data_IF_906979659106
#
_entry.id   IF_906979659106
#
_cell.length_a   1.000
_cell.length_b   1.000
_cell.length_c   1.000
_cell.angle_alpha   90.00
_cell.angle_beta   90.00
_cell.angle_gamma   90.00
#
_symmetry.space_group_name_H-M   'P 1'
#
loop_
_entity.id
_entity.type
_entity.pdbx_description
1 polymer ?
#
# COMPACT_ATOMS: atom_id res chain seq x y z
N UNK A 1 9.55 31.46 -21.32
CA UNK A 1 8.80 30.61 -21.98
C UNK A 1 7.86 29.46 -20.64
N UNK A 2 7.42 29.51 -20.07
CA UNK A 2 6.80 28.38 -19.40
C UNK A 2 6.83 27.41 -19.83
N UNK A 3 7.14 26.32 -19.18
CA UNK A 3 7.11 24.65 -19.75
C UNK A 3 6.16 24.25 -19.85
N UNK A 4 5.14 24.17 -20.98
CA UNK A 4 3.84 23.41 -20.87
C UNK A 4 3.63 22.24 -20.43
N UNK A 5 3.05 22.03 -19.32
CA UNK A 5 3.45 20.71 -18.53
C UNK A 5 1.45 19.73 -19.07
N UNK A 6 2.08 19.12 -19.62
CA UNK A 6 1.11 17.98 -20.41
C UNK A 6 0.85 16.57 -19.33
N UNK A 7 -0.05 17.02 -18.54
CA UNK A 7 -0.61 15.79 -17.28
C UNK A 7 -0.35 13.99 -17.80
N UNK A 8 -0.29 13.89 -19.08
CA UNK A 8 -0.47 13.12 -19.90
C UNK A 8 0.64 12.30 -20.14
N UNK A 9 1.38 13.45 -20.42
CA UNK A 9 2.86 12.84 -20.50
C UNK A 9 3.61 12.24 -19.14
N UNK A 10 3.38 13.43 -18.23
CA UNK A 10 3.70 12.86 -16.98
C UNK A 10 3.49 11.95 -16.01
N UNK A 11 2.39 11.35 -16.26
CA UNK A 11 1.76 10.09 -15.85
C UNK A 11 2.28 9.24 -16.92
N UNK A 12 2.61 8.93 -18.05
CA UNK A 12 3.54 8.34 -18.91
C UNK A 12 5.02 7.77 -18.45
N UNK A 13 5.39 9.25 -18.13
CA UNK A 13 7.19 8.90 -17.16
C UNK A 13 6.97 8.40 -15.95
N UNK A 14 5.81 8.58 -15.34
CA UNK A 14 5.68 8.44 -14.00
C UNK A 14 5.83 6.82 -14.34
N UNK A 15 4.54 5.67 -14.87
CA UNK A 15 4.31 4.63 -15.48
C UNK A 15 5.49 4.26 -15.67
N UNK A 16 6.57 4.74 -16.66
CA UNK A 16 7.84 4.36 -17.11
C UNK A 16 8.45 4.48 -16.13
N UNK A 17 9.23 4.98 -15.11
CA UNK A 17 9.98 4.83 -13.87
C UNK A 17 9.43 4.35 -12.78
N UNK A 18 8.24 3.56 -12.87
CA UNK A 18 7.77 2.26 -12.05
C UNK A 18 7.84 0.91 -12.62
N UNK A 19 7.50 0.97 -13.85
CA UNK A 19 7.75 -0.10 -14.72
C UNK A 19 8.99 -0.74 -15.21
N UNK A 20 9.71 0.55 -15.80
CA UNK A 20 11.43 0.12 -16.35
C UNK A 20 12.33 0.14 -15.46
N UNK A 21 11.96 1.22 -14.26
CA UNK A 21 13.35 1.39 -13.24
C UNK A 21 13.34 0.88 -12.08
N UNK A 22 12.04 0.35 -11.81
CA UNK A 22 11.59 -0.38 -10.83
C UNK A 22 11.39 0.70 -9.32
N UNK A 23 11.25 1.68 -9.43
CA UNK A 23 11.04 2.53 -8.74
C UNK A 23 9.00 2.74 -8.16
N UNK A 24 8.91 3.17 -6.99
CA UNK A 24 7.47 3.23 -6.46
C UNK A 24 7.27 3.92 -6.80
N UNK A 25 5.73 3.83 -7.10
CA UNK A 25 4.81 4.95 -7.25
C UNK A 25 4.47 6.18 -6.48
N UNK A 26 4.96 5.36 -4.64
CA UNK A 26 5.35 6.30 -3.58
C UNK A 26 6.17 7.12 -3.33
N UNK A 27 7.43 6.93 -4.23
CA UNK A 27 8.42 7.77 -4.42
C UNK A 27 8.41 8.77 -5.75
N UNK A 28 8.03 8.67 -6.62
CA UNK A 28 7.91 8.97 -8.05
C UNK A 28 6.60 9.92 -8.24
N UNK A 29 5.08 9.93 -7.58
CA UNK A 29 4.17 10.69 -7.66
C UNK A 29 4.24 11.89 -7.18
N UNK A 30 4.97 11.93 -6.00
CA UNK A 30 4.95 13.30 -5.03
C UNK A 30 5.75 14.05 -5.62
N UNK A 31 7.19 14.08 -6.23
CA UNK A 31 8.06 15.17 -6.93
C UNK A 31 7.51 15.22 -8.55
N UNK A 32 6.02 14.81 -8.80
CA UNK A 32 5.35 14.97 -10.35
C UNK A 32 4.20 16.54 -9.57
N UNK A 33 3.66 15.76 -8.49
CA UNK A 33 2.80 17.04 -8.46
C UNK A 33 3.00 17.76 -7.65
N UNK A 34 4.57 18.33 -7.16
CA UNK A 34 5.17 19.38 -6.81
C UNK A 34 4.84 20.58 -8.21
N UNK A 35 4.88 19.45 -9.55
CA UNK A 35 5.29 20.33 -10.52
C UNK A 35 3.92 21.10 -11.24
N UNK A 36 2.87 20.57 -10.84
CA UNK A 36 1.61 20.79 -11.27
C UNK A 36 0.75 21.63 -10.34
N UNK A 37 -0.38 22.65 -10.95
CA UNK A 37 -1.51 23.27 -9.87
C UNK A 37 -2.01 22.22 -9.04
N UNK A 38 -2.60 22.39 -7.85
CA UNK A 38 -3.63 22.22 -6.86
C UNK A 38 -4.95 20.94 -7.56
N UNK A 39 -5.39 21.46 -8.56
CA UNK A 39 -6.51 21.07 -9.60
C UNK A 39 -5.94 19.90 -10.09
N UNK A 40 -4.84 19.59 -10.22
CA UNK A 40 -4.52 18.66 -11.52
C UNK A 40 -4.01 18.00 -10.56
N UNK A 41 -3.32 17.61 -9.82
CA UNK A 41 -2.94 16.48 -8.98
C UNK A 41 -3.22 15.33 -8.64
N UNK A 42 -4.60 15.37 -8.64
CA UNK A 42 -6.07 14.51 -8.40
C UNK A 42 -6.07 13.73 -9.81
N UNK A 43 -5.87 14.49 -10.90
CA UNK A 43 -6.14 13.86 -11.88
C UNK A 43 -4.82 13.06 -12.57
N UNK A 44 -3.78 13.55 -12.22
CA UNK A 44 -2.15 13.13 -12.42
C UNK A 44 -2.03 11.53 -11.56
N UNK A 45 -2.62 11.55 -10.12
CA UNK A 45 -2.69 10.73 -9.61
C UNK A 45 -3.59 9.65 -10.25
N UNK A 46 -4.83 9.70 -10.64
CA UNK A 46 -5.65 8.87 -11.24
C UNK A 46 -5.13 8.38 -12.40
N UNK A 47 -4.71 8.76 -13.05
CA UNK A 47 -3.97 8.53 -14.33
C UNK A 47 -2.63 7.18 -14.16
N UNK A 48 -1.81 7.52 -12.68
CA UNK A 48 -0.63 7.12 -12.74
C UNK A 48 -1.46 6.01 -12.29
N UNK A 49 -2.21 5.78 -11.24
CA UNK A 49 -2.68 4.30 -10.52
C UNK A 49 -3.79 3.68 -11.10
N UNK A 50 -4.33 4.52 -12.39
CA UNK A 50 -5.41 4.09 -13.35
C UNK A 50 -4.54 3.00 -13.92
N UNK A 51 -3.52 3.64 -14.40
CA UNK A 51 -2.39 2.47 -15.38
C UNK A 51 -1.96 1.29 -14.78
N UNK A 52 -1.25 1.83 -14.35
CA UNK A 52 -0.88 0.40 -12.97
C UNK A 52 -1.79 -0.79 -12.51
N UNK A 53 -3.22 -0.10 -12.42
CA UNK A 53 -4.22 -0.92 -11.98
C UNK A 53 -4.33 -2.06 -13.17
N UNK A 54 -4.38 -1.64 -14.17
CA UNK A 54 -4.40 -1.79 -15.79
C UNK A 54 -3.76 -2.46 -16.93
N UNK A 55 -2.70 -1.96 -16.03
CA UNK A 55 -1.42 -2.53 -17.13
C UNK A 55 -1.47 -3.39 -18.62
N UNK A 56 -1.52 -4.73 -17.44
CA UNK A 56 -1.75 -5.89 -18.25
C UNK A 56 -2.76 -5.82 -19.54
N UNK A 57 -4.16 -4.93 -19.37
CA UNK A 57 -5.30 -5.00 -20.35
C UNK A 57 -4.63 -4.28 -21.18
N UNK A 58 -4.34 -2.89 -20.95
CA UNK A 58 -3.59 -1.80 -21.90
C UNK A 58 -2.47 -2.54 -22.41
N UNK A 59 -1.78 -2.86 -22.09
CA UNK A 59 -0.89 -3.52 -23.24
C UNK A 59 -1.11 -4.55 -24.01
N UNK A 60 -2.07 -5.41 -23.39
CA UNK A 60 -2.46 -6.38 -24.41
C UNK A 60 -3.18 -5.84 -25.45
N UNK A 61 -3.85 -4.45 -25.48
CA UNK A 61 -4.89 -3.92 -26.29
C UNK A 61 -3.46 -3.20 -27.19
N UNK A 62 -2.65 -2.73 -26.64
CA UNK A 62 -1.55 -2.17 -27.25
C UNK A 62 -1.59 -3.36 -28.71
N UNK A 63 -0.97 -4.22 -27.89
CA UNK A 63 -0.37 -5.38 -28.83
C UNK A 63 -1.29 -5.97 -30.05
N UNK A 64 -2.46 -5.94 -29.77
CA UNK A 64 -3.55 -6.29 -30.89
C UNK A 64 -3.69 -4.98 -31.94
N UNK A 65 -3.06 -3.70 -31.69
CA UNK A 65 -3.51 -2.29 -32.67
C UNK A 65 -2.24 -2.40 -32.72
N UNK A 66 -0.57 -2.52 -32.82
CA UNK A 66 0.57 -2.01 -33.29
C UNK A 66 1.28 -3.66 -33.42
N UNK A 67 1.69 -3.26 -34.49
CA UNK A 67 2.05 -4.83 -35.36
C UNK A 67 3.58 -4.99 -34.74
N UNK A 68 4.15 -3.33 -34.03
CA UNK A 68 5.89 -3.65 -33.50
C UNK A 68 5.55 -2.94 -32.34
N UNK A 69 6.21 -3.28 -30.94
CA UNK A 69 6.69 -2.53 -29.80
C UNK A 69 6.67 -1.72 -29.96
N UNK A 70 6.82 0.03 -29.20
CA UNK A 70 7.95 0.70 -28.73
C UNK A 70 8.69 0.29 -27.45
N UNK A 71 10.00 0.58 -28.38
CA UNK A 71 11.36 -0.14 -27.61
C UNK A 71 11.98 1.03 -27.38
N UNK A 72 13.61 1.52 -26.22
CA UNK A 72 14.20 2.28 -26.45
C UNK A 72 13.73 3.24 -26.29
N UNK A 73 14.19 4.38 -26.49
CA UNK A 73 13.84 6.29 -26.37
C UNK A 73 12.34 6.53 -26.95
N UNK A 74 11.96 5.22 -26.93
CA UNK A 74 9.67 5.50 -27.98
C UNK A 74 9.30 4.71 -26.71
N UNK A 75 10.10 4.25 -25.73
CA UNK A 75 9.36 3.32 -24.12
C UNK A 75 8.30 4.26 -23.47
N UNK A 76 8.89 5.57 -23.19
CA UNK A 76 7.44 6.81 -22.65
C UNK A 76 6.16 6.83 -23.45
N UNK A 77 6.66 7.14 -25.15
CA UNK A 77 5.17 7.15 -26.01
C UNK A 77 4.24 5.68 -26.03
N UNK A 78 5.34 4.22 -25.64
CA UNK A 78 4.04 3.34 -25.52
C UNK A 78 3.32 4.04 -24.37
N UNK A 79 3.90 4.08 -23.14
CA UNK A 79 2.86 4.49 -21.86
C UNK A 79 1.98 5.71 -21.93
N UNK A 80 2.23 6.65 -23.18
CA UNK A 80 1.75 7.84 -23.12
C UNK A 80 0.36 7.21 -24.14
N UNK A 81 0.30 6.15 -24.82
CA UNK A 81 -0.73 5.55 -25.48
C UNK A 81 -1.79 4.57 -24.72
N UNK A 82 -0.86 4.00 -23.47
CA UNK A 82 -1.88 3.15 -22.66
C UNK A 82 -2.82 4.63 -21.96
N UNK A 83 -1.64 5.96 -21.33
CA UNK A 83 -2.48 6.83 -20.87
C UNK A 83 -3.98 6.87 -21.75
N UNK A 84 -3.75 7.25 -22.93
CA UNK A 84 -4.53 7.45 -23.48
C UNK A 84 -6.06 6.29 -23.67
N UNK A 85 -5.43 5.20 -23.62
CA UNK A 85 -6.50 4.38 -23.67
C UNK A 85 -7.24 4.31 -21.72
N UNK A 86 -6.83 4.31 -20.86
CA UNK A 86 -6.72 4.32 -19.89
C UNK A 86 -7.94 5.79 -19.87
N UNK A 87 -7.60 6.12 -20.24
CA UNK A 87 -8.86 7.92 -20.19
C UNK A 87 -10.13 7.38 -20.95
N UNK A 88 -9.75 6.60 -22.09
CA UNK A 88 -11.27 6.28 -23.03
C UNK A 88 -11.91 5.28 -22.31
N UNK A 89 -11.35 4.44 -21.31
CA UNK A 89 -12.18 3.34 -21.07
C UNK A 89 -12.99 3.88 -19.19
N UNK A 90 -12.15 4.37 -18.86
CA UNK A 90 -12.53 4.17 -17.62
C UNK A 90 -12.58 6.00 -16.65
N UNK A 91 -12.23 6.44 -17.25
CA UNK A 91 -12.26 8.02 -17.09
C UNK A 91 -13.81 9.01 -17.62
N UNK A 92 -14.70 9.78 -16.90
CA UNK A 92 -15.42 10.43 -17.65
C UNK A 92 -15.21 11.88 -18.43
N UNK A 93 -13.45 11.81 -18.91
CA UNK A 93 -12.94 12.74 -19.82
C UNK A 93 -13.50 12.67 -20.95
N UNK A 94 -14.07 13.78 -21.61
CA UNK A 94 -14.66 13.68 -23.04
C UNK A 94 -13.33 13.19 -23.78
N UNK A 95 -14.16 11.99 -25.30
CA UNK A 95 -13.01 11.44 -25.90
C UNK A 95 -12.19 12.43 -26.99
N UNK A 96 -12.69 13.28 -27.13
CA UNK A 96 -12.16 14.35 -28.31
C UNK A 96 -10.81 14.73 -27.19
N UNK A 97 -11.40 15.28 -26.15
CA UNK A 97 -10.18 16.09 -25.19
C UNK A 97 -9.02 14.89 -25.02
N UNK A 98 -9.23 13.64 -24.17
CA UNK A 98 -8.69 12.66 -24.03
C UNK A 98 -7.24 12.03 -25.18
N UNK A 99 -7.95 12.05 -26.76
CA UNK A 99 -6.96 12.06 -27.75
C UNK A 99 -6.14 13.66 -27.96
N UNK A 100 -6.94 14.45 -27.75
CA UNK A 100 -5.49 15.54 -28.07
C UNK A 100 -5.10 16.22 -27.56
N UNK A 101 -5.18 15.55 -26.11
CA UNK A 101 -4.19 16.26 -25.36
C UNK A 101 -3.33 14.77 -25.06
N UNK A 102 -3.65 13.78 -25.35
CA UNK A 102 -2.09 12.67 -25.14
C UNK A 102 -1.65 12.64 -26.76
N UNK A 103 -2.27 13.61 -27.51
CA UNK A 103 -1.28 13.28 -28.76
C UNK A 103 -0.78 14.51 -28.60
N UNK A 104 -0.40 15.72 -28.04
CA UNK A 104 -0.11 16.49 -27.29
C UNK A 104 1.40 16.26 -26.61
N UNK A 105 1.05 15.12 -25.69
CA UNK A 105 1.72 14.96 -24.85
C UNK A 105 3.03 14.54 -25.62
N UNK A 106 3.48 13.95 -26.80
CA UNK A 106 4.17 13.67 -28.06
C UNK A 106 4.90 14.80 -28.11
N UNK A 107 4.73 16.20 -28.24
CA UNK A 107 5.67 17.54 -27.94
C UNK A 107 6.54 17.63 -26.63
N UNK A 108 5.69 17.38 -25.36
CA UNK A 108 6.92 17.24 -24.09
C UNK A 108 7.38 16.50 -24.21
N UNK A 109 7.04 15.23 -24.41
CA UNK A 109 8.50 14.70 -24.37
C UNK A 109 9.63 14.12 -25.21
N UNK A 110 9.14 15.10 -26.07
CA UNK A 110 10.25 15.33 -27.70
C UNK A 110 10.22 14.52 -28.84
N UNK A 111 9.04 14.08 -28.98
CA UNK A 111 8.75 13.11 -29.78
C UNK A 111 7.55 13.58 -30.56
N UNK A 112 7.38 14.99 -31.26
CA UNK A 112 6.57 15.50 -32.09
C UNK A 112 6.06 14.64 -33.43
N UNK A 113 6.78 14.00 -33.85
CA UNK A 113 6.96 12.98 -35.06
C UNK A 113 5.33 11.97 -35.28
N UNK A 114 5.78 11.70 -33.94
CA UNK A 114 4.80 10.46 -33.57
C UNK A 114 3.03 10.78 -33.26
N UNK A 115 3.13 11.99 -33.28
CA UNK A 115 1.58 12.35 -33.29
C UNK A 115 1.09 11.90 -33.91
N UNK A 116 0.70 11.60 -35.29
CA UNK A 116 -0.04 11.17 -36.30
C UNK A 116 -0.11 9.48 -35.58
N UNK A 117 1.21 8.68 -35.27
CA UNK A 117 0.63 7.42 -35.21
C UNK A 117 0.01 7.42 -33.69
N UNK A 118 0.17 8.16 -32.69
CA UNK A 118 -0.48 8.15 -31.49
C UNK A 118 -1.63 8.25 -31.75
N UNK A 119 -2.14 9.30 -32.51
CA UNK A 119 -3.39 9.50 -33.04
C UNK A 119 -4.25 8.53 -33.65
N UNK A 120 -3.80 7.52 -34.49
CA UNK A 120 -3.92 6.93 -35.26
C UNK A 120 -4.25 5.49 -34.63
N UNK A 121 -3.38 5.31 -34.00
CA UNK A 121 -3.78 4.24 -32.79
C UNK A 121 -5.02 4.11 -31.86
N UNK A 122 -4.76 5.60 -31.09
CA UNK A 122 -6.20 6.33 -30.24
C UNK A 122 -7.62 5.66 -30.93
N UNK A 123 -7.69 6.47 -32.63
CA UNK A 123 -9.08 6.41 -33.25
C UNK A 123 -9.23 4.98 -33.52
N UNK A 124 -7.83 4.06 -33.62
CA UNK A 124 -8.23 2.33 -34.05
C UNK A 124 -9.09 1.71 -32.83
N UNK A 125 -8.18 2.14 -31.77
CA UNK A 125 -8.79 1.98 -30.17
C UNK A 125 -10.37 2.26 -30.26
N UNK A 126 -10.76 3.66 -30.23
CA UNK A 126 -12.32 4.00 -30.15
C UNK A 126 -13.48 3.10 -31.22
N UNK A 127 -12.69 2.58 -32.55
CA UNK A 127 -13.39 1.75 -33.36
C UNK A 127 -13.45 0.26 -32.94
N UNK A 128 -12.67 0.03 -32.24
CA UNK A 128 -12.51 -1.65 -32.12
C UNK A 128 -12.68 -1.83 -30.34
N UNK A 129 -13.24 -0.83 -29.75
CA UNK A 129 -13.38 -1.39 -28.02
C UNK A 129 -14.03 -2.14 -27.68
N UNK A 130 -15.03 -1.91 -28.12
CA UNK A 130 -16.48 -3.28 -27.50
C UNK A 130 -15.73 -4.56 -28.11
N UNK A 131 -15.23 -4.77 -29.13
CA UNK A 131 -14.16 -6.32 -29.77
C UNK A 131 -13.54 -6.25 -28.69
N UNK A 132 -12.46 -5.28 -28.23
CA UNK A 132 -11.45 -6.25 -27.95
C UNK A 132 -11.42 -5.70 -26.19
N UNK A 133 -12.73 -5.56 -25.57
CA UNK A 133 -13.10 -5.29 -24.32
C UNK A 133 -13.87 -6.84 -24.31
N UNK A 134 -14.53 -7.41 -25.46
CA UNK A 134 -15.13 -8.84 -25.04
C UNK A 134 -14.15 -9.25 -25.60
N UNK A 135 -13.26 -10.21 -26.65
CA UNK A 135 -11.74 -10.83 -26.56
C UNK A 135 -10.73 -10.88 -24.97
N UNK A 136 -10.74 -9.63 -24.42
CA UNK A 136 -9.74 -9.44 -23.48
C UNK A 136 -10.37 -10.37 -21.95
N UNK A 137 -12.08 -10.12 -21.99
CA UNK A 137 -12.21 -10.51 -21.22
C UNK A 137 -12.40 -12.55 -21.27
N UNK A 138 -11.95 -12.95 -22.07
CA UNK A 138 -11.61 -14.46 -22.72
C UNK A 138 -10.50 -14.82 -22.19
N UNK A 139 -9.33 -13.59 -21.92
CA UNK A 139 -7.67 -14.19 -21.69
C UNK A 139 -7.17 -14.58 -20.20
N UNK A 140 -6.51 -15.38 -20.17
CA UNK A 140 -6.12 -15.64 -18.78
C UNK A 140 -5.68 -13.91 -18.18
N UNK A 141 -5.15 -12.86 -18.74
CA UNK A 141 -4.80 -11.79 -18.12
C UNK A 141 -5.99 -10.73 -17.40
N UNK A 142 -7.17 -11.56 -17.94
CA UNK A 142 -8.38 -10.71 -17.28
C UNK A 142 -8.46 -10.33 -15.96
N UNK A 143 -7.59 -11.70 -15.52
CA UNK A 143 -7.39 -10.81 -13.53
C UNK A 143 -6.59 -9.36 -13.38
N UNK A 144 -5.57 -8.94 -14.49
CA UNK A 144 -4.87 -7.66 -14.28
C UNK A 144 -4.10 -8.05 -13.55
N UNK A 145 -3.00 -9.04 -13.14
CA UNK A 145 -2.28 -9.38 -12.68
C UNK A 145 -1.23 -10.26 -13.19
N UNK A 146 0.75 -10.02 -12.68
CA UNK A 146 1.17 -11.32 -13.16
C UNK A 146 0.91 -12.70 -13.15
N UNK A 147 0.60 -13.33 -13.91
CA UNK A 147 0.68 -14.85 -13.82
C UNK A 147 1.44 -15.64 -12.65
N UNK A 148 3.08 -15.47 -12.03
CA UNK A 148 3.36 -15.92 -10.88
C UNK A 148 2.53 -15.96 -9.50
N UNK A 149 1.84 -14.62 -9.65
CA UNK A 149 0.81 -13.66 -8.57
C UNK A 149 -0.46 -14.56 -8.43
N UNK A 150 -1.16 -14.84 -9.89
CA UNK A 150 -2.38 -15.29 -9.57
C UNK A 150 -2.13 -17.09 -9.54
N UNK A 151 -0.76 -17.43 -9.94
CA UNK A 151 -0.46 -19.03 -9.58
C UNK A 151 -0.35 -19.33 -7.65
N UNK A 152 0.40 -17.99 -7.30
CA UNK A 152 0.92 -18.37 -5.50
C UNK A 152 -0.67 -18.19 -5.02
N UNK A 153 -1.70 -16.95 -5.52
CA UNK A 153 -2.79 -16.76 -5.20
C UNK A 153 -4.05 -18.08 -5.13
N UNK A 154 -3.69 -18.39 -6.09
CA UNK A 154 -4.96 -19.54 -6.54
C UNK A 154 -4.51 -20.71 -5.38
N UNK A 155 -2.99 -20.92 -5.68
CA UNK A 155 -2.78 -22.57 -4.70
C UNK A 155 -2.85 -22.05 -3.15
N UNK A 156 -3.40 -20.67 -2.98
CA UNK A 156 -2.84 -20.44 -1.22
C UNK A 156 -4.53 -20.74 -0.69
N UNK A 157 -5.25 -19.65 -1.96
CA UNK A 157 -6.39 -19.45 -1.35
C UNK A 157 -7.48 -20.30 -2.79
N UNK A 158 -7.39 -21.46 -2.39
CA UNK A 158 -8.27 -22.15 -3.82
C UNK A 158 -9.59 -22.00 -4.39
N UNK A 159 -10.19 -21.42 -3.05
CA UNK A 159 -12.04 -21.08 -3.22
C UNK A 159 -11.88 -19.51 -2.86
N UNK A 160 -11.08 -18.74 -2.95
CA UNK A 160 -11.02 -16.99 -2.46
C UNK A 160 -10.12 -16.62 -3.53
N UNK A 161 -9.44 -16.98 -3.94
CA UNK A 161 -8.37 -16.19 -4.92
C UNK A 161 -8.84 -15.34 -6.08
N UNK A 162 -10.71 -15.89 -6.70
CA UNK A 162 -11.32 -14.98 -7.96
C UNK A 162 -11.82 -13.45 -7.17
N UNK A 163 -11.85 -13.50 -5.67
CA UNK A 163 -12.23 -12.51 -5.10
C UNK A 163 -11.44 -11.76 -4.77
N UNK A 164 -9.60 -12.56 -4.18
CA UNK A 164 -8.96 -11.58 -3.77
C UNK A 164 -8.26 -10.68 -5.11
N UNK A 165 -8.58 -11.47 -6.20
CA UNK A 165 -7.73 -10.93 -7.59
C UNK A 165 -8.66 -9.85 -7.46
N UNK A 166 -9.80 -9.96 -7.44
CA UNK A 166 -10.94 -8.74 -8.21
C UNK A 166 -11.03 -7.59 -6.74
N UNK A 167 -10.93 -7.95 -5.86
CA UNK A 167 -10.90 -7.34 -4.21
C UNK A 167 -9.37 -5.86 -5.06
N UNK A 168 -8.19 -6.62 -5.21
CA UNK A 168 -7.32 -6.10 -5.36
C UNK A 168 -7.05 -4.93 -6.52
N UNK A 169 -8.07 -5.60 -7.29
CA UNK A 169 -8.63 -4.63 -8.43
C UNK A 169 -9.55 -2.87 -8.53
N UNK A 170 -10.22 -3.24 -7.40
CA UNK A 170 -10.92 -2.00 -6.70
C UNK A 170 -10.22 -0.99 -5.96
N UNK A 171 -11.11 0.38 -6.49
CA UNK A 171 -10.82 1.42 -5.63
C UNK A 171 -10.54 1.28 -4.34
N UNK A 172 -9.19 1.46 -3.29
CA UNK A 172 -9.81 1.46 -1.97
C UNK A 172 -10.63 1.96 -1.49
N UNK A 173 -10.84 1.94 -0.19
CA UNK A 173 -12.37 2.32 0.91
C UNK A 173 -10.83 3.99 1.78
N UNK A 174 -11.54 4.78 1.82
CA UNK A 174 -10.64 5.73 2.67
C UNK A 174 -11.00 5.31 4.48
N UNK A 175 -10.22 4.34 4.83
CA UNK A 175 -10.37 3.97 6.55
C UNK A 175 -10.00 5.31 6.95
N UNK A 176 -10.29 5.62 8.31
CA UNK A 176 -9.82 6.54 9.19
C UNK A 176 -9.38 5.79 10.81
N UNK A 177 -8.56 6.59 11.26
CA UNK A 177 -8.45 5.73 13.13
C UNK A 177 -8.45 7.01 13.75
N UNK A 178 -9.52 6.75 14.44
CA UNK A 178 -10.00 8.28 15.83
C UNK A 178 -9.20 8.16 16.69
N UNK A 179 -8.04 9.47 16.79
CA UNK A 179 -7.41 9.60 17.83
C UNK A 179 -8.57 9.42 19.46
N UNK A 180 -8.03 8.50 20.39
CA UNK A 180 -9.42 8.34 21.71
C UNK A 180 -8.43 9.78 22.75
N UNK A 181 -7.90 10.35 22.35
CA UNK A 181 -6.59 11.00 23.72
C UNK A 181 -7.78 12.37 23.33
N UNK A 182 -8.97 12.39 22.30
CA UNK A 182 -9.22 13.58 21.78
C UNK A 182 -10.38 13.39 21.65
N UNK A 183 -11.20 12.59 21.23
CA UNK A 183 -12.32 12.14 20.72
C UNK A 183 -12.48 10.53 21.12
N UNK A 184 -13.91 10.09 21.68
CA UNK A 184 -14.06 9.12 21.20
C UNK A 184 -14.96 8.64 19.76
N UNK A 185 -14.79 7.65 19.46
CA UNK A 185 -15.58 7.62 18.26
C UNK A 185 -16.56 7.61 17.92
N UNK A 186 -17.24 7.99 18.26
CA UNK A 186 -18.88 8.42 18.14
C UNK A 186 -19.15 9.47 18.30
N UNK A 187 -18.45 9.94 19.24
CA UNK A 187 -18.29 12.02 19.60
C UNK A 187 -17.81 12.09 18.10
N UNK A 188 -16.48 11.97 17.07
CA UNK A 188 -16.02 12.37 16.01
C UNK A 188 -16.50 11.85 14.85
N UNK A 189 -17.84 10.67 14.99
CA UNK A 189 -18.66 10.96 13.75
C UNK A 189 -20.26 11.57 14.05
N UNK A 190 -20.20 12.46 15.21
CA UNK A 190 -21.41 13.12 14.68
C UNK A 190 -20.41 14.65 14.13
N UNK A 191 -19.27 14.88 14.86
CA UNK A 191 -18.68 16.35 14.13
C UNK A 191 -18.51 15.60 12.48
N UNK A 192 -18.45 14.52 12.30
CA UNK A 192 -17.85 14.66 10.86
C UNK A 192 -19.20 14.37 9.73
N UNK A 193 -20.48 14.58 10.41
CA UNK A 193 -21.61 14.35 10.00
C UNK A 193 -22.05 15.88 10.19
N UNK A 194 -21.34 16.98 10.89
CA UNK A 194 -22.07 17.95 11.15
C UNK A 194 -20.63 19.24 9.65
N UNK A 195 -19.95 18.20 9.80
CA UNK A 195 -18.94 18.21 8.41
C UNK A 195 -19.77 18.35 6.74
N UNK A 196 -20.89 17.80 7.09
CA UNK A 196 -21.12 17.11 5.68
C UNK A 196 -20.58 16.23 5.19
N UNK A 197 -20.19 15.38 6.28
CA UNK A 197 -19.41 13.60 5.71
C UNK A 197 -19.86 12.80 6.39
N UNK A 198 -19.75 11.64 5.36
CA UNK A 198 -20.79 10.66 5.76
C UNK A 198 -19.65 9.15 6.33
N UNK A 199 -19.69 8.76 7.47
CA UNK A 199 -18.84 7.60 7.98
C UNK A 199 -19.02 6.25 8.60
N UNK A 200 -18.56 5.07 8.52
CA UNK A 200 -19.22 4.31 9.11
C UNK A 200 -18.46 3.33 10.11
N UNK A 201 -18.55 2.89 11.79
CA UNK A 201 -17.82 2.78 12.21
C UNK A 201 -17.40 0.94 11.94
N UNK A 202 -16.20 0.55 12.39
CA UNK A 202 -15.53 -0.88 12.39
C UNK A 202 -16.35 -1.96 13.35
N UNK A 203 -16.59 -3.09 13.11
CA UNK A 203 -17.36 -3.75 14.11
C UNK A 203 -16.19 -4.23 15.22
N UNK A 204 -14.58 -4.64 14.90
CA UNK A 204 -13.75 -5.22 15.55
C UNK A 204 -13.09 -4.21 16.21
N UNK A 205 -12.80 -2.86 15.04
CA UNK A 205 -11.63 -1.76 15.76
C UNK A 205 -11.92 -0.44 16.45
N UNK A 206 -12.15 -0.72 17.67
CA UNK A 206 -13.11 0.56 18.06
C UNK A 206 -12.57 2.22 17.42
N UNK A 207 -11.99 2.12 16.86
CA UNK A 207 -11.16 3.61 16.58
C UNK A 207 -11.24 3.73 15.19
N UNK A 208 -11.73 2.68 14.40
CA UNK A 208 -11.58 2.24 12.66
C UNK A 208 -13.16 2.90 12.41
N UNK A 209 -13.33 4.18 11.29
CA UNK A 209 -13.77 4.33 10.62
C UNK A 209 -13.98 4.60 9.20
N UNK A 210 -14.84 3.50 8.29
CA UNK A 210 -14.77 4.48 7.08
C UNK A 210 -15.50 5.28 6.25
N UNK A 211 -14.86 6.55 5.49
CA UNK A 211 -15.87 7.12 5.02
C UNK A 211 -16.65 6.62 3.85
N UNK A 212 -18.17 6.89 3.55
CA UNK A 212 -18.72 6.58 2.47
C UNK A 212 -17.97 6.91 1.23
N UNK A 213 -17.48 7.79 1.35
CA UNK A 213 -16.99 8.60 0.01
C UNK A 213 -15.67 9.27 0.50
N UNK A 214 -14.32 8.89 -0.46
CA UNK A 214 -13.47 9.81 0.26
C UNK A 214 -13.34 10.67 0.13
N UNK A 215 -13.06 11.69 1.08
CA UNK A 215 -12.46 13.47 1.08
C UNK A 215 -10.94 13.62 1.24
N UNK A 216 -10.35 14.71 1.06
CA UNK A 216 -9.43 15.73 1.30
C UNK A 216 -8.80 15.22 2.43
N UNK A 217 -7.98 15.33 2.64
CA UNK A 217 -7.98 15.29 4.80
C UNK A 217 -7.92 16.81 4.99
N UNK A 218 -7.93 17.39 4.78
CA UNK A 218 -8.01 18.89 5.29
C UNK A 218 -9.79 19.08 5.43
N UNK A 219 -10.75 18.64 4.62
CA UNK A 219 -11.94 18.26 5.03
C UNK A 219 -11.88 17.87 6.15
N UNK A 220 -11.85 16.87 6.58
CA UNK A 220 -12.26 15.88 7.73
C UNK A 220 -11.54 16.73 8.95
N UNK A 221 -12.63 16.89 10.54
CA UNK A 221 -12.93 17.35 11.56
C UNK A 221 -11.27 17.46 12.26
N UNK A 222 -10.86 18.08 12.28
CA UNK A 222 -9.41 17.64 13.65
C UNK A 222 -8.25 17.35 13.01
N UNK A 223 -8.04 17.13 11.75
CA UNK A 223 -7.09 16.43 11.37
C UNK A 223 -5.53 16.59 11.56
N UNK A 224 -5.51 18.21 11.28
CA UNK A 224 -4.70 19.32 11.24
C UNK A 224 -4.14 19.21 12.80
N UNK A 225 -5.17 18.92 13.62
CA UNK A 225 -5.00 18.87 15.22
C UNK A 225 -5.10 17.67 15.50
N UNK A 226 -4.93 16.60 14.77
CA UNK A 226 -4.15 14.82 15.10
C UNK A 226 -5.29 14.71 15.92
N UNK A 227 -6.92 14.84 15.43
CA UNK A 227 -7.89 13.91 16.01
C UNK A 227 -7.85 12.92 15.11
N UNK A 228 -7.73 12.69 14.28
CA UNK A 228 -7.62 11.70 13.06
C UNK A 228 -6.67 11.32 12.40
N UNK A 229 -6.52 10.02 11.59
CA UNK A 229 -5.40 9.64 10.91
C UNK A 229 -5.82 8.71 9.80
N UNK A 230 -5.45 8.73 8.37
CA UNK A 230 -5.92 8.01 7.46
C UNK A 230 -5.00 6.79 7.58
N UNK A 231 -5.48 5.62 8.24
CA UNK A 231 -5.00 4.40 8.22
C UNK A 231 -6.01 3.19 8.00
N UNK A 232 -5.23 2.23 7.47
CA UNK A 232 -6.77 0.60 6.89
C UNK A 232 -6.98 0.34 8.04
N UNK A 233 -8.20 0.15 8.40
CA UNK A 233 -9.01 -0.87 9.32
C UNK A 233 -8.15 -1.83 9.61
N UNK A 234 -7.51 -2.85 9.11
CA UNK A 234 -6.88 -4.28 9.04
C UNK A 234 -5.13 -3.45 9.24
N UNK A 235 -4.62 -2.73 8.82
CA UNK A 235 -3.48 -2.01 9.94
C UNK A 235 -3.86 -1.72 11.06
N UNK A 236 -4.90 -1.38 11.56
CA UNK A 236 -4.95 -1.42 13.14
C UNK A 236 -5.30 -1.62 13.71
N UNK A 237 -5.60 -3.56 13.81
CA UNK A 237 -5.62 -4.42 14.22
C UNK A 237 -4.04 -4.74 15.20
N UNK A 238 -3.01 -4.71 14.97
CA UNK A 238 -1.79 -4.33 15.24
C UNK A 238 -1.75 -3.93 16.59
N UNK A 239 -1.95 -3.12 17.30
CA UNK A 239 -2.63 -2.49 18.54
C UNK A 239 -3.55 -3.39 19.21
N UNK A 240 -4.85 -3.85 18.83
CA UNK A 240 -5.47 -4.79 19.45
C UNK A 240 -4.61 -6.00 19.56
N UNK A 241 -3.85 -6.68 19.13
CA UNK A 241 -3.45 -7.83 19.76
C UNK A 241 -2.02 -7.58 20.60
N UNK A 242 -1.17 -6.11 20.21
CA UNK A 242 -0.33 -5.77 21.16
C UNK A 242 -0.24 -5.26 22.76
N UNK A 243 -1.81 -5.07 22.68
CA UNK A 243 -2.03 -4.18 24.14
C UNK A 243 -1.38 -3.52 25.07
N UNK A 244 -0.79 -2.09 23.94
CA UNK A 244 0.24 -1.69 24.89
C UNK A 244 -0.24 -1.13 26.18
N UNK A 245 0.73 -1.01 26.84
CA UNK A 245 0.23 -0.36 28.53
C UNK A 245 0.98 0.88 28.77
N UNK A 246 0.96 1.92 29.62
CA UNK A 246 1.36 3.21 30.26
C UNK A 246 2.49 2.17 30.66
N UNK A 247 3.71 3.12 30.89
CA UNK A 247 4.83 2.80 31.53
C UNK A 247 6.06 1.98 31.05
N UNK A 248 5.35 1.26 29.55
CA UNK A 248 6.08 -0.53 29.17
C UNK A 248 7.27 0.18 28.47
N UNK A 249 7.97 -0.08 28.12
CA UNK A 249 9.17 -0.20 26.92
C UNK A 249 9.33 -0.69 25.82
N UNK A 250 8.37 -0.07 24.63
CA UNK A 250 7.51 -0.76 23.65
C UNK A 250 8.72 -0.74 22.44
N UNK A 251 8.77 -1.72 21.75
CA UNK A 251 9.60 -1.32 20.17
C UNK A 251 8.57 -1.24 19.28
N UNK A 252 8.75 -0.46 18.29
CA UNK A 252 7.95 -0.38 16.75
C UNK A 252 8.99 -0.56 15.86
N UNK A 253 9.49 -1.84 14.95
CA UNK A 253 10.18 -2.04 14.34
C UNK A 253 9.89 -2.21 12.95
N UNK A 254 10.49 -1.62 11.62
CA UNK A 254 10.32 -1.23 10.85
C UNK A 254 8.77 0.01 10.71
N UNK A 255 8.97 0.64 11.68
CA UNK A 255 7.86 1.62 11.74
C UNK A 255 7.46 2.51 10.80
N UNK A 256 8.05 2.82 9.80
CA UNK A 256 8.16 4.08 8.87
C UNK A 256 6.67 3.47 7.90
N UNK A 257 5.57 4.67 7.81
CA UNK A 257 5.80 6.07 8.04
C UNK A 257 5.33 6.01 9.45
N UNK A 258 5.28 5.47 10.46
CA UNK A 258 5.15 5.84 11.80
C UNK A 258 3.58 5.89 12.51
N UNK A 259 2.56 5.45 11.32
CA UNK A 259 1.39 4.98 11.81
C UNK A 259 0.75 4.33 12.89
N UNK A 260 1.75 3.24 13.07
CA UNK A 260 1.49 2.22 13.76
C UNK A 260 1.94 2.70 15.33
N UNK A 261 3.15 3.47 15.29
CA UNK A 261 3.54 4.52 16.21
C UNK A 261 2.99 5.08 16.71
N UNK A 262 2.39 5.93 16.17
CA UNK A 262 1.25 7.09 16.45
C UNK A 262 0.22 6.00 17.42
N UNK A 263 -0.13 5.15 17.13
CA UNK A 263 -1.64 4.20 17.48
C UNK A 263 -1.14 3.63 18.82
N UNK A 264 0.33 3.07 18.84
CA UNK A 264 0.62 2.43 20.29
C UNK A 264 0.63 3.85 21.15
N UNK A 265 1.07 5.73 20.72
CA UNK A 265 0.96 6.29 21.73
C UNK A 265 -0.28 6.82 21.91
N UNK A 266 -1.72 6.69 21.28
CA UNK A 266 -2.64 7.08 21.10
C UNK A 266 -3.21 5.75 22.58
N UNK A 267 -2.71 4.81 22.32
CA UNK A 267 -3.77 3.73 23.78
C UNK A 267 -3.07 3.84 24.82
N UNK A 268 -1.75 4.13 24.62
CA UNK A 268 -0.79 4.29 25.38
C UNK A 268 0.47 5.09 25.86
N UNK A 269 -0.31 6.36 25.61
CA UNK A 269 0.38 7.49 25.96
C UNK A 269 1.36 8.27 26.75
N UNK A 270 1.55 7.45 27.75
CA UNK A 270 2.80 7.26 28.97
C UNK A 270 3.83 6.24 28.67
N UNK A 271 3.54 5.21 27.55
CA UNK A 271 4.38 4.39 27.26
C UNK A 271 5.57 4.64 26.83
N UNK A 272 6.75 4.10 27.00
CA UNK A 272 8.57 4.85 26.21
C UNK A 272 8.56 3.91 24.74
N UNK A 273 8.30 4.57 23.58
CA UNK A 273 8.09 4.01 22.32
C UNK A 273 9.57 3.74 21.94
N UNK A 274 10.36 3.15 21.34
CA UNK A 274 11.22 3.28 20.26
C UNK A 274 11.15 3.27 19.04
N UNK A 275 10.74 3.84 18.23
CA UNK A 275 10.44 3.59 16.76
C UNK A 275 11.89 3.54 15.77
N UNK A 276 11.66 2.47 15.24
CA UNK A 276 13.09 2.26 14.45
C UNK A 276 12.66 1.67 12.50
N UNK A 277 13.67 2.14 11.90
CA UNK A 277 13.67 1.90 10.52
C UNK A 277 14.25 1.85 9.61
N UNK A 278 14.97 1.28 9.09
CA UNK A 278 16.48 0.74 8.29
C UNK A 278 16.70 2.21 7.12
N UNK A 279 15.24 2.76 6.95
CA UNK A 279 15.63 3.53 5.51
C UNK A 279 15.47 4.85 6.34
N UNK A 280 16.00 5.67 6.37
CA UNK A 280 16.17 7.43 7.01
C UNK A 280 15.53 8.02 6.05
N UNK A 281 15.04 7.95 4.76
CA UNK A 281 14.42 8.68 4.47
C UNK A 281 13.38 8.59 4.57
N UNK A 282 12.99 7.72 4.93
CA UNK A 282 11.16 7.31 5.60
C UNK A 282 10.85 7.47 7.40
N UNK A 283 12.24 7.53 7.42
CA UNK A 283 11.93 8.08 9.26
C UNK A 283 11.55 9.70 9.56
N UNK A 284 11.78 10.62 7.97
CA UNK A 284 11.14 11.92 8.23
C UNK A 284 9.32 11.67 8.38
N UNK A 285 9.10 10.78 7.53
CA UNK A 285 7.71 10.64 7.17
C UNK A 285 6.98 10.51 8.98
N UNK A 286 8.17 9.80 9.96
CA UNK A 286 7.46 9.45 11.05
C UNK A 286 7.93 10.64 12.00
N UNK A 287 9.00 11.25 12.18
CA UNK A 287 8.56 12.81 12.46
C UNK A 287 7.42 13.59 12.32
N UNK A 288 7.35 13.52 10.90
CA UNK A 288 5.64 14.77 10.56
C UNK A 288 4.76 14.24 11.41
N UNK A 289 4.44 12.60 11.40
CA UNK A 289 3.46 12.15 11.80
C UNK A 289 3.77 12.43 13.44
N UNK A 290 4.57 12.17 13.96
CA UNK A 290 4.80 12.48 15.66
C UNK A 290 4.00 13.61 15.75
N UNK A 291 4.98 15.06 14.78
CA UNK A 291 4.63 16.31 15.28
C UNK A 291 3.32 16.92 15.18
N UNK A 292 2.67 16.45 14.09
CA UNK A 292 1.19 16.45 13.70
C UNK A 292 0.04 16.27 14.57
N UNK A 293 0.56 14.77 15.60
CA UNK A 293 -0.19 14.69 17.01
C UNK A 293 0.28 14.76 17.99
N UNK A 294 1.20 15.73 17.95
CA UNK A 294 2.10 16.29 19.25
C UNK A 294 2.57 15.12 20.18
N UNK A 295 3.09 14.54 19.54
CA UNK A 295 3.58 13.09 20.47
C UNK A 295 5.18 12.71 20.28
N UNK A 296 5.41 12.29 20.91
CA UNK A 296 7.03 11.77 21.34
C UNK A 296 7.15 10.19 20.99
N UNK A 297 8.33 9.92 20.72
CA UNK A 297 8.97 8.57 20.64
C UNK A 297 10.26 8.86 20.46
N UNK A 298 11.33 7.69 20.93
CA UNK A 298 12.69 7.74 20.43
C UNK A 298 12.73 6.81 18.84
N UNK A 299 13.35 7.93 18.11
CA UNK A 299 13.36 7.48 16.71
C UNK A 299 14.87 7.04 16.24
N UNK A 300 14.97 5.97 15.79
CA UNK A 300 16.22 5.18 15.23
C UNK A 300 16.27 4.74 14.09
N UNK A 301 17.43 5.27 13.21
CA UNK A 301 17.64 4.09 11.92
C UNK A 301 18.61 2.87 12.27
N UNK A 302 18.14 1.96 11.97
CA UNK A 302 18.66 0.73 12.16
C UNK A 302 18.08 -0.38 11.88
N UNK A 303 19.03 -1.27 11.25
CA UNK A 303 18.29 -2.85 10.61
C UNK A 303 18.07 -3.50 11.69
N UNK A 304 17.08 -4.25 11.70
CA UNK A 304 16.36 -5.18 12.48
C UNK A 304 17.16 -6.11 13.20
N UNK A 305 18.06 -6.64 11.40
CA UNK A 305 18.92 -8.07 11.62
C UNK A 305 19.94 -8.20 13.40
N UNK A 306 20.06 -6.65 13.60
CA UNK A 306 21.15 -6.32 14.04
C UNK A 306 20.72 -5.50 15.07
N UNK A 307 20.06 -6.03 16.08
CA UNK A 307 19.30 -4.55 17.28
C UNK A 307 20.62 -4.30 18.34
N UNK A 308 21.78 -4.77 18.46
CA UNK A 308 22.70 -4.99 19.41
C UNK A 308 23.52 -3.01 19.10
N UNK A 309 23.11 -2.73 17.59
CA UNK A 309 24.08 -1.50 16.84
C UNK A 309 22.97 -0.58 17.46
N UNK A 310 21.97 -0.47 17.57
CA UNK A 310 20.89 0.72 18.12
C UNK A 310 20.20 0.51 19.40
N UNK A 311 19.99 -0.55 19.78
CA UNK A 311 19.69 -0.40 21.35
C UNK A 311 20.48 -1.40 22.24
N UNK A 312 21.83 -1.66 22.15
CA UNK A 312 22.64 -2.68 22.67
C UNK A 312 21.97 -3.40 23.62
N UNK A 313 22.09 -3.44 25.00
CA UNK A 313 20.92 -5.03 25.79
C UNK A 313 19.86 -4.50 26.08
N UNK A 314 19.22 -3.62 25.98
CA UNK A 314 17.68 -2.82 25.81
C UNK A 314 16.91 -4.20 25.97
N UNK A 315 16.24 -4.30 26.24
CA UNK A 315 14.79 -4.91 26.69
C UNK A 315 13.90 -4.46 26.72
N UNK A 316 12.32 -5.21 26.09
CA UNK A 316 11.34 -4.47 25.64
C UNK A 316 10.08 -5.65 26.16
N UNK A 317 9.19 -4.68 26.89
CA UNK A 317 8.08 -5.52 27.31
C UNK A 317 7.14 -5.91 26.45
N UNK A 318 6.83 -5.30 25.22
CA UNK A 318 6.34 -5.34 24.19
C UNK A 318 7.16 -5.13 22.68
N UNK A 319 6.90 -6.03 21.69
CA UNK A 319 7.39 -5.63 20.12
C UNK A 319 6.75 -5.71 19.24
N UNK A 320 6.57 -4.60 18.49
CA UNK A 320 5.70 -4.48 17.44
C UNK A 320 6.62 -4.78 16.16
N UNK A 321 6.25 -5.85 15.19
CA UNK A 321 7.41 -6.37 14.39
C UNK A 321 6.45 -6.00 12.85
N UNK A 322 6.43 -5.22 12.22
CA UNK A 322 5.61 -4.85 11.16
C UNK A 322 7.21 -5.20 9.80
N UNK A 323 6.83 -6.68 9.65
CA UNK A 323 7.98 -6.98 8.93
C UNK A 323 7.95 -6.34 7.78
N UNK A 324 9.31 -5.74 6.68
CA UNK A 324 9.31 -6.33 5.24
C UNK A 324 8.72 -7.45 4.52
N UNK A 325 8.08 -7.08 3.71
CA UNK A 325 6.96 -8.11 2.82
C UNK A 325 6.74 -7.79 1.76
N UNK A 326 6.27 -8.24 0.77
CA UNK A 326 5.70 -8.13 -0.79
C UNK A 326 4.73 -7.27 -0.45
N UNK A 327 4.27 -6.75 0.43
CA UNK A 327 3.15 -5.71 0.27
C UNK A 327 1.51 -6.71 -0.50
N UNK A 328 1.50 -7.82 -1.16
CA UNK A 328 0.47 -8.56 -1.49
C UNK A 328 -1.03 -8.44 -1.00
N UNK A 329 -0.84 -7.66 0.08
CA UNK A 329 -2.37 -7.58 0.86
C UNK A 329 -2.75 -6.27 0.60
N UNK A 330 -1.57 -5.38 0.15
CA UNK A 330 -2.17 -4.14 -0.03
C UNK A 330 -2.43 -3.32 -1.71
N UNK A 331 -1.96 -4.34 -2.73
CA UNK A 331 -2.31 -4.23 -3.76
C UNK A 331 -3.03 -3.06 -4.81
N UNK A 332 -4.68 -3.31 -3.87
CA UNK A 332 -5.93 -1.99 -4.32
C UNK A 332 -4.82 -0.90 -3.78
N UNK A 333 -4.28 -0.75 -3.11
CA UNK A 333 -3.59 0.98 -2.72
C UNK A 333 -2.29 1.04 -3.41
N UNK A 334 -1.79 0.21 -3.93
CA UNK A 334 -0.33 0.05 -4.47
C UNK A 334 -0.04 -0.46 -5.74
N UNK A 335 -0.86 -0.45 -6.74
CA UNK A 335 -1.32 -1.56 -7.68
C UNK A 335 0.55 -1.62 -8.28
N UNK A 336 1.25 -0.82 -8.66
CA UNK A 336 2.70 -0.89 -8.48
C UNK A 336 3.25 -2.20 -7.96
N UNK A 337 2.71 -2.41 -7.07
CA UNK A 337 3.19 -3.86 -6.23
C UNK A 337 3.47 -4.89 -7.43
N UNK A 338 2.48 -5.25 -8.33
CA UNK A 338 2.14 -5.90 -9.09
C UNK A 338 3.31 -6.27 -10.14
N UNK A 339 4.31 -4.66 -10.17
CA UNK A 339 5.08 -4.71 -11.96
C UNK A 339 6.46 -4.65 -10.83
N UNK A 340 6.44 -4.43 -9.41
CA UNK A 340 7.95 -4.27 -9.18
C UNK A 340 8.30 -5.50 -8.66
N UNK A 341 7.07 -6.12 -7.75
CA UNK A 341 7.60 -7.47 -7.73
C UNK A 341 7.56 -8.87 -8.45
N UNK A 342 8.62 -9.85 -7.77
CA UNK A 342 8.82 -10.80 -8.81
C UNK A 342 8.75 -12.11 -7.74
N UNK A 343 8.25 -13.45 -8.74
CA UNK A 343 7.97 -14.58 -7.49
C UNK A 343 8.93 -14.78 -6.78
N UNK A 344 10.73 -15.14 -7.55
CA UNK A 344 12.01 -15.21 -6.10
C UNK A 344 12.02 -14.19 -5.68
N UNK A 345 11.48 -12.89 -5.13
CA UNK A 345 11.31 -11.78 -3.74
C UNK A 345 10.88 -12.80 -3.13
N UNK A 346 9.62 -13.56 -3.06
CA UNK A 346 8.78 -14.06 -1.67
C UNK A 346 9.77 -14.94 -0.99
N UNK A 347 11.19 -15.34 -1.14
CA UNK A 347 11.83 -16.71 -0.41
C UNK A 347 12.80 -15.62 0.27
N UNK A 348 13.39 -14.77 -0.54
CA UNK A 348 14.20 -13.44 -0.44
C UNK A 348 14.20 -12.85 1.25
N UNK A 349 12.24 -12.32 0.70
CA UNK A 349 11.45 -11.48 2.03
C UNK A 349 11.25 -12.49 2.92
N UNK A 350 10.74 -13.94 3.00
CA UNK A 350 11.31 -14.87 4.18
C UNK A 350 12.12 -15.28 5.15
N UNK A 351 13.00 -15.05 3.73
CA UNK A 351 14.61 -15.42 4.82
C UNK A 351 14.61 -13.97 5.44
N UNK A 352 14.88 -12.44 4.85
CA UNK A 352 14.98 -11.67 5.81
C UNK A 352 14.01 -11.34 7.31
N UNK A 353 12.59 -11.92 6.99
CA UNK A 353 11.55 -12.05 8.14
C UNK A 353 12.40 -12.63 9.19
N UNK A 354 12.60 -13.65 8.53
CA UNK A 354 12.85 -15.08 9.70
C UNK A 354 14.61 -14.30 10.83
N UNK A 355 15.38 -13.19 9.74
CA UNK A 355 16.25 -13.50 10.52
C UNK A 355 16.21 -12.03 11.33
N UNK A 356 15.28 -10.73 11.22
CA UNK A 356 14.96 -9.80 11.90
C UNK A 356 14.21 -10.73 12.88
N UNK A 357 12.62 -11.77 13.12
CA UNK A 357 12.33 -12.20 14.03
C UNK A 357 12.73 -12.40 14.76
N UNK A 358 14.02 -13.50 14.56
CA UNK A 358 14.78 -14.04 15.73
C UNK A 358 16.05 -13.09 16.42
N UNK A 359 16.29 -12.35 15.62
CA UNK A 359 17.06 -11.20 16.61
C UNK A 359 16.43 -10.33 17.56
N UNK A 360 15.04 -10.17 16.79
CA UNK A 360 14.13 -9.27 17.53
C UNK A 360 14.00 -10.39 18.95
N UNK A 361 13.59 -11.51 18.56
CA UNK A 361 13.12 -11.89 19.99
C UNK A 361 13.79 -11.93 21.21
N UNK A 362 15.39 -11.79 21.39
CA UNK A 362 16.10 -11.94 22.22
C UNK A 362 16.15 -10.70 22.68
N UNK A 363 15.43 -9.70 22.62
CA UNK A 363 15.47 -8.46 23.18
C UNK A 363 13.61 -8.26 23.90
N UNK A 364 13.22 -9.50 23.65
CA UNK A 364 11.94 -9.49 24.16
C UNK A 364 11.78 -10.43 25.79
N UNK A 365 11.69 -9.62 26.54
CA UNK A 365 11.49 -9.87 28.15
C UNK A 365 10.85 -10.82 28.51
N UNK A 366 11.35 -11.81 29.40
CA UNK A 366 10.12 -13.07 29.82
C UNK A 366 8.88 -12.51 29.89
N UNK A 367 7.94 -13.17 29.82
CA UNK A 367 6.49 -12.43 30.27
C UNK A 367 6.25 -11.65 28.86
N UNK A 368 7.02 -11.26 28.23
CA UNK A 368 6.89 -10.33 26.97
C UNK A 368 5.64 -10.65 25.72
N UNK A 369 5.44 -9.42 25.01
CA UNK A 369 4.34 -9.66 23.85
C UNK A 369 5.29 -9.30 22.45
N UNK A 370 5.68 -10.31 21.59
CA UNK A 370 5.76 -9.66 20.22
C UNK A 370 4.37 -9.89 19.27
N UNK A 371 3.68 -8.95 18.76
CA UNK A 371 3.34 -8.97 17.79
C UNK A 371 4.29 -9.48 16.17
N UNK A 372 3.72 -10.07 15.51
CA UNK A 372 4.80 -10.23 14.12
C UNK A 372 3.55 -9.75 12.95
N UNK A 373 3.95 -9.07 11.71
CA UNK A 373 2.57 -8.45 11.18
C UNK A 373 2.82 -7.99 9.95
N UNK A 374 2.42 -8.61 9.41
CA UNK A 374 2.59 -8.08 7.71
C UNK A 374 1.68 -7.98 6.49
N UNK A 375 1.75 -6.88 5.59
CA UNK A 375 0.37 -6.61 4.84
C UNK A 375 0.87 -7.23 3.46
N UNK A 376 1.39 -8.21 3.75
CA UNK A 376 1.28 -9.69 2.58
C UNK A 376 0.24 -10.89 2.85
N UNK A 377 -0.57 -11.46 2.10
CA UNK A 377 -1.58 -12.54 1.94
C UNK A 377 -0.58 -14.20 1.91
N UNK A 378 0.60 -13.75 1.29
CA UNK A 378 1.17 -14.99 1.49
C UNK A 378 1.30 -15.92 2.14
N UNK A 379 1.26 -17.05 2.15
CA UNK A 379 1.69 -18.10 3.66
C UNK A 379 3.11 -18.13 3.80
N UNK A 380 3.57 -17.92 2.99
CA UNK A 380 5.53 -17.86 2.82
C UNK A 380 6.09 -16.93 4.24
N UNK A 381 5.62 -15.77 3.89
CA UNK A 381 5.68 -14.50 4.76
C UNK A 381 4.86 -13.96 5.86
N UNK A 382 4.04 -15.35 6.14
CA UNK A 382 2.86 -15.30 7.06
C UNK A 382 3.20 -16.47 8.10
N UNK A 383 2.06 -17.90 8.04
CA UNK A 383 1.34 -18.55 8.57
C UNK A 383 2.97 -19.84 8.68
N UNK A 384 3.61 -19.89 7.35
CA UNK A 384 4.75 -20.71 7.60
C UNK A 384 5.93 -20.45 7.92
N UNK A 385 5.92 -19.00 8.18
CA UNK A 385 7.38 -18.42 8.93
C UNK A 385 6.77 -18.07 10.93
N UNK A 386 5.59 -18.07 11.14
CA UNK A 386 5.64 -18.44 12.46
C UNK A 386 5.25 -19.68 12.76
N UNK A 387 4.76 -20.83 11.70
CA UNK A 387 5.14 -22.63 12.16
C UNK A 387 6.58 -22.73 11.79
N UNK A 388 7.36 -22.47 11.56
CA UNK A 388 8.93 -22.25 11.46
C UNK A 388 9.38 -21.63 12.50
N UNK A 389 9.02 -20.44 13.17
CA UNK A 389 9.61 -19.82 14.30
C UNK A 389 9.15 -20.81 15.35
N UNK A 390 8.17 -21.54 15.26
CA UNK A 390 7.70 -21.87 16.71
C UNK A 390 8.55 -23.21 17.16
N UNK A 391 8.85 -23.36 16.15
CA UNK A 391 9.67 -25.06 16.15
C UNK A 391 10.94 -25.18 16.48
N UNK A 392 11.87 -23.91 16.41
CA UNK A 392 12.99 -23.93 16.77
C UNK A 392 13.60 -22.62 18.02
N UNK A 393 12.07 -22.36 18.50
CA UNK A 393 12.07 -21.25 19.59
C UNK A 393 11.02 -21.87 20.91
N UNK A 394 11.82 -22.30 21.56
CA UNK A 394 11.00 -23.49 22.59
C UNK A 394 10.23 -22.52 23.53
N UNK A 395 10.78 -21.43 24.32
CA UNK A 395 10.02 -20.22 25.13
C UNK A 395 9.20 -19.56 24.24
N UNK A 396 8.67 -19.69 22.99
CA UNK A 396 8.48 -19.29 22.16
C UNK A 396 6.67 -19.41 22.45
N UNK A 397 5.77 -19.12 22.30
CA UNK A 397 3.69 -19.59 22.64
C UNK A 397 3.00 -18.70 21.68
N UNK A 398 2.05 -19.53 20.90
CA UNK A 398 1.21 -18.90 20.07
C UNK A 398 -0.14 -18.22 21.07
N UNK A 399 -0.17 -16.58 21.24
CA UNK A 399 -1.79 -16.48 21.62
C UNK A 399 -2.58 -15.79 20.99
N UNK A 400 -3.76 -16.05 21.51
CA UNK A 400 -4.96 -15.68 20.75
C UNK A 400 -4.83 -15.71 19.29
N UNK A 401 -4.16 -15.56 18.83
CA UNK A 401 -4.25 -15.56 16.84
C UNK A 401 -3.76 -17.09 16.42
N UNK A 402 -4.68 -17.32 15.80
CA UNK A 402 -4.99 -19.05 15.56
C UNK A 402 -4.85 -20.11 16.49
N UNK A 403 -4.76 -21.41 15.94
CA UNK A 403 -3.86 -22.21 16.45
C UNK A 403 -2.61 -22.64 16.24
N UNK A 404 -1.80 -23.47 16.94
CA UNK A 404 -0.56 -24.62 16.51
C UNK A 404 -0.60 -24.83 15.10
N UNK A 405 -1.73 -25.42 14.84
CA UNK A 405 -1.32 -26.20 13.10
C UNK A 405 -1.99 -24.85 12.46
N UNK A 406 -2.11 -24.11 12.72
CA UNK A 406 -2.79 -22.90 11.46
C UNK A 406 -2.01 -21.75 12.53
N UNK A 407 -1.04 -21.53 12.63
CA UNK A 407 -0.71 -19.80 13.55
C UNK A 407 -1.14 -19.01 12.54
N UNK A 408 -1.35 -17.87 13.08
CA UNK A 408 -1.60 -16.33 12.96
C UNK A 408 -3.11 -16.14 12.47
N UNK A 409 -3.32 -14.84 12.32
CA UNK A 409 -4.86 -14.48 11.79
C UNK A 409 -4.90 -13.58 10.58
N UNK A 410 -5.21 -14.39 9.35
CA UNK A 410 -5.08 -13.78 8.48
C UNK A 410 -6.14 -13.10 7.63
N UNK A 411 -5.77 -11.86 7.31
CA UNK A 411 -7.11 -10.93 6.96
C UNK A 411 -6.46 -10.51 5.58
N UNK A 412 -8.02 -11.34 4.50
CA UNK A 412 -7.82 -10.83 2.67
C UNK A 412 -8.29 -10.00 2.43
N UNK A 413 -7.76 -9.25 1.73
CA UNK A 413 -8.32 -7.92 0.71
C UNK A 413 -9.59 -8.13 0.41
N UNK A 414 -10.55 -6.91 0.47
CA UNK A 414 -11.86 -6.77 0.30
C UNK A 414 -12.97 -7.26 1.94
N UNK A 415 -12.42 -8.00 2.22
CA UNK A 415 -13.10 -8.86 3.58
C UNK A 415 -13.48 -7.31 4.89
N UNK A 416 -14.63 -6.74 4.62
CA UNK A 416 -14.57 -6.19 5.56
C UNK A 416 -14.36 -4.40 5.18
N UNK A 417 -14.42 -4.38 4.08
CA UNK A 417 -13.60 -3.29 2.84
C UNK A 417 -11.91 -2.75 3.41
N UNK A 418 -11.39 -4.20 4.32
CA UNK A 418 -10.02 -4.09 4.88
C UNK A 418 -8.86 -4.55 3.90
N UNK A 419 -7.67 -4.19 4.08
CA UNK A 419 -6.55 -4.89 3.63
C UNK A 419 -6.10 -6.08 3.50
N UNK A 420 -5.32 -6.52 2.79
CA UNK A 420 -4.92 -8.01 3.43
C UNK A 420 -3.96 -7.84 4.38
N UNK A 421 -3.49 -8.60 6.14
CA UNK A 421 -2.60 -8.30 6.72
C UNK A 421 -2.83 -9.65 7.68
N UNK A 422 -2.02 -9.67 7.62
CA UNK A 422 -1.34 -11.23 8.83
C UNK A 422 -0.83 -10.58 10.27
N UNK A 423 -1.38 -11.34 11.33
CA UNK A 423 -1.35 -10.88 12.65
C UNK A 423 -0.66 -12.50 13.36
N UNK A 424 0.41 -12.30 14.18
CA UNK A 424 0.79 -13.37 15.00
C UNK A 424 0.99 -12.95 16.45
N UNK A 425 0.34 -12.98 17.17
CA UNK A 425 0.72 -12.48 18.80
C UNK A 425 1.02 -13.77 19.11
N UNK A 426 2.78 -13.15 19.65
CA UNK A 426 3.63 -14.44 20.53
C UNK A 426 3.95 -13.78 21.99
N UNK A 427 4.11 -15.24 23.26
CA UNK A 427 4.09 -14.83 24.54
C UNK A 427 5.92 -15.24 24.59
N UNK A 428 6.82 -14.90 25.21
CA UNK A 428 8.04 -15.33 25.79
C UNK A 428 7.86 -15.70 26.87
N UNK A 429 8.01 -17.49 27.10
CA UNK A 429 7.89 -17.86 28.63
C UNK A 429 9.51 -16.95 29.58
#
# INVERSE_FOLDING_TARGET
MKKHLNLRSMAAQAVEQVVEKGQSLSNVLPAMQQKVADKDKALLQELCFGVLRTLSQLEWMIQQLMERPMTGKQRTVHYLIMVGFYQLLHTRIPAHAALAETVEGAVVIKRPQLKGLINGVLRQFQRRQDELLAEFAQSDLRFLHPSWLVKRIKSAYPQQWEAILEANNQRPPMWLRVNRNHHTRDAWLDLLSEAGLTGFPHPDYPDAVRLETPAPVHALPGFDEGWVTVQDASAQGCVTYLLPENGEQILDLCCAPGGKTTHILEVAPQANVMAVDVDEKRLSRVYDNLKRLGMKATVKQGDGRYPQQWCGEQQFDRILLDAPCSATGVIRRHPDIKWLRRDRDIAELAQLQAEILNATWLHLKPGGTLVYATCSILPEENQQQITAFLARTPDAVLSETGTPEKPGRQNLPGVEDGDGFFYAKLIKK
#
